data_IF_610245567558
#
_entry.id   IF_610245567558
#
_cell.length_a   1.000
_cell.length_b   1.000
_cell.length_c   1.000
_cell.angle_alpha   90.00
_cell.angle_beta   90.00
_cell.angle_gamma   90.00
#
_symmetry.space_group_name_H-M   'P 1'
#
loop_
_entity.id
_entity.type
_entity.pdbx_description
1 polymer ?
#
# COMPACT_ATOMS: atom_id res chain seq x y z
N UNK A 1 -3.65 0.84 -10.69
CA UNK A 1 -3.26 0.11 -9.39
C UNK A 1 -4.49 0.23 -8.46
N UNK A 2 -4.64 1.95 -7.94
CA UNK A 2 -5.86 2.25 -7.02
C UNK A 2 -6.90 1.92 -7.11
N UNK A 3 -7.15 2.31 -8.40
CA UNK A 3 -8.91 2.25 -8.69
C UNK A 3 -9.07 0.61 -9.38
N UNK A 4 -8.13 -0.30 -9.54
CA UNK A 4 -8.61 -1.39 -9.34
C UNK A 4 -8.83 -2.04 -8.25
N UNK A 5 -8.30 -1.44 -7.35
CA UNK A 5 -8.78 -1.83 -5.79
C UNK A 5 -10.13 -1.55 -5.26
N UNK A 6 -10.04 -0.47 -5.54
CA UNK A 6 -11.84 0.54 -5.34
C UNK A 6 -12.52 -0.09 -6.42
N UNK A 7 -12.22 -1.15 -7.79
CA UNK A 7 -13.16 -1.31 -8.65
C UNK A 7 -13.21 -3.08 -7.93
N UNK A 8 -12.31 -3.49 -7.29
CA UNK A 8 -12.40 -4.97 -6.90
C UNK A 8 -13.24 -4.76 -5.34
N UNK A 9 -13.14 -3.73 -4.52
CA UNK A 9 -13.95 -3.08 -3.08
C UNK A 9 -15.40 -3.49 -3.62
N UNK A 10 -16.00 -2.49 -4.34
CA UNK A 10 -17.07 -2.74 -4.89
C UNK A 10 -17.77 -4.27 -5.12
N UNK A 11 -16.90 -4.85 -5.47
CA UNK A 11 -17.55 -6.52 -5.13
C UNK A 11 -17.24 -7.38 -4.11
N UNK A 12 -17.22 -6.80 -3.26
CA UNK A 12 -17.20 -7.39 -1.55
C UNK A 12 -17.67 -6.91 -0.48
N UNK A 13 -18.40 -5.06 -0.97
CA UNK A 13 -19.18 -4.42 0.09
C UNK A 13 -19.71 -3.24 -0.99
N UNK A 14 -20.84 -3.26 0.24
CA UNK A 14 -22.03 -2.29 -0.41
C UNK A 14 -21.48 -0.71 -0.22
N UNK A 15 -20.73 -0.55 0.75
CA UNK A 15 -20.03 0.81 1.41
C UNK A 15 -18.70 0.35 1.14
N UNK A 16 -17.79 1.72 -0.05
CA UNK A 16 -16.19 1.41 -0.03
C UNK A 16 -15.38 2.72 0.28
N UNK A 17 -14.92 2.60 1.63
CA UNK A 17 -14.04 3.65 1.71
C UNK A 17 -12.71 3.71 2.08
N UNK A 18 -11.91 4.72 0.94
CA UNK A 18 -10.74 5.10 0.45
C UNK A 18 -9.60 5.59 1.72
N UNK A 19 -8.38 5.01 2.21
CA UNK A 19 -8.20 5.88 3.10
C UNK A 19 -6.94 6.61 2.05
N UNK A 20 -6.68 7.22 2.00
CA UNK A 20 -5.77 8.78 1.43
C UNK A 20 -4.29 8.55 2.45
N UNK A 21 -3.32 8.51 2.40
CA UNK A 21 -2.57 8.82 3.62
C UNK A 21 -0.89 8.77 3.29
N UNK A 22 -0.06 9.79 3.50
CA UNK A 22 1.07 9.48 3.09
C UNK A 22 2.32 9.41 4.87
N UNK A 23 1.98 8.17 4.91
CA UNK A 23 2.64 7.97 6.47
C UNK A 23 4.25 8.25 6.30
N UNK A 24 4.19 8.96 7.41
CA UNK A 24 5.89 9.17 7.79
C UNK A 24 6.51 8.27 8.43
N UNK A 25 6.22 7.46 8.84
CA UNK A 25 6.62 6.47 9.88
C UNK A 25 7.65 5.20 9.09
N UNK A 26 7.29 4.68 7.71
CA UNK A 26 7.46 4.38 7.01
C UNK A 26 8.59 4.62 5.65
N UNK A 27 9.04 5.86 5.84
CA UNK A 27 9.64 6.27 4.81
C UNK A 27 11.05 6.22 5.95
N UNK A 28 12.22 5.62 5.12
CA UNK A 28 13.41 5.79 5.56
C UNK A 28 14.24 6.91 5.39
N UNK A 29 13.95 7.46 4.28
CA UNK A 29 14.58 8.29 3.58
C UNK A 29 13.57 9.87 3.58
N UNK A 30 14.15 10.98 4.20
CA UNK A 30 13.41 12.29 4.42
C UNK A 30 12.88 12.58 2.73
N UNK A 31 14.06 12.68 1.31
CA UNK A 31 13.78 12.90 0.07
C UNK A 31 12.81 11.83 -0.71
N UNK A 32 12.41 10.76 -0.25
CA UNK A 32 11.55 10.07 -0.69
C UNK A 32 9.98 10.31 0.13
N UNK A 33 9.57 10.95 1.09
CA UNK A 33 8.75 11.26 1.50
C UNK A 33 8.57 12.60 1.69
N UNK A 34 9.80 13.28 1.00
CA UNK A 34 9.62 15.25 0.79
C UNK A 34 8.83 15.38 -0.81
N UNK A 35 9.65 14.04 -1.50
CA UNK A 35 9.12 14.16 -3.16
C UNK A 35 7.95 13.16 -3.25
N UNK A 36 7.46 12.87 -1.95
CA UNK A 36 6.19 11.94 -2.68
C UNK A 36 4.88 12.89 -3.24
N UNK A 37 4.73 12.54 -4.19
CA UNK A 37 3.50 12.79 -4.78
C UNK A 37 1.86 13.33 -4.39
N UNK A 38 1.54 14.29 -3.73
CA UNK A 38 0.16 14.35 -2.89
C UNK A 38 -1.18 15.11 -3.18
N UNK A 39 -1.30 14.98 -4.53
CA UNK A 39 -2.34 15.51 -5.29
C UNK A 39 -4.00 15.04 -4.88
N UNK A 40 -4.12 15.51 -3.44
CA UNK A 40 -5.65 15.42 -2.86
C UNK A 40 -6.51 15.17 -3.31
N UNK A 41 -6.73 16.57 -4.63
CA UNK A 41 -7.78 17.29 -5.48
C UNK A 41 -8.16 16.38 -6.28
N UNK A 42 -6.82 15.35 -7.08
CA UNK A 42 -7.13 14.75 -7.35
C UNK A 42 -7.23 13.49 -7.61
N UNK A 43 -6.63 12.98 -6.25
CA UNK A 43 -7.19 11.75 -5.46
C UNK A 43 -8.48 11.62 -5.52
N UNK A 44 -8.85 12.54 -4.72
CA UNK A 44 -10.81 12.89 -4.34
C UNK A 44 -11.89 12.65 -5.37
N UNK A 45 -11.29 13.66 -6.76
CA UNK A 45 -11.93 13.23 -7.92
C UNK A 45 -11.99 11.69 -8.30
N UNK A 46 -10.87 11.39 -8.89
CA UNK A 46 -10.59 10.05 -8.69
C UNK A 46 -11.81 9.16 -8.14
N UNK A 47 -11.27 9.35 -6.61
CA UNK A 47 -12.21 8.37 -5.69
C UNK A 47 -13.79 8.98 -5.89
N UNK A 48 -14.47 9.98 -6.26
CA UNK A 48 -15.91 10.42 -6.99
C UNK A 48 -15.89 9.75 -8.12
N UNK A 49 -15.66 9.88 -9.01
CA UNK A 49 -15.55 9.19 -10.20
C UNK A 49 -15.70 7.47 -10.27
N UNK A 50 -14.95 7.12 -8.88
CA UNK A 50 -14.87 5.51 -8.62
C UNK A 50 -16.25 5.17 -7.93
N UNK A 51 -17.42 6.15 -7.69
CA UNK A 51 -18.14 5.77 -6.74
C UNK A 51 -18.18 5.33 -5.45
N UNK A 52 -16.68 6.12 -4.86
CA UNK A 52 -16.62 5.98 -3.68
C UNK A 52 -17.17 6.66 -2.40
N UNK A 53 -18.01 6.17 -1.32
CA UNK A 53 -18.94 6.55 -0.46
C UNK A 53 -18.08 7.75 0.49
N UNK A 54 -16.99 7.10 1.08
CA UNK A 54 -16.46 7.93 1.82
C UNK A 54 -14.39 7.71 1.53
N UNK A 55 -14.25 8.75 1.75
CA UNK A 55 -12.66 9.48 1.80
C UNK A 55 -12.06 9.55 2.85
N UNK A 56 -11.10 8.81 4.02
CA UNK A 56 -10.11 8.90 4.72
C UNK A 56 -9.10 9.42 4.96
N UNK A 57 -8.99 10.66 4.97
CA UNK A 57 -7.41 11.32 4.54
C UNK A 57 -7.22 12.61 5.82
N UNK A 58 -6.42 11.76 6.79
CA UNK A 58 -6.04 12.19 8.27
C UNK A 58 -4.62 13.02 7.41
N UNK A 59 -4.53 14.59 8.40
CA UNK A 59 -3.35 14.85 8.19
C UNK A 59 -2.16 14.04 9.42
N UNK A 60 -0.91 14.16 9.25
CA UNK A 60 0.05 13.56 9.88
C UNK A 60 0.36 13.80 11.54
N UNK A 61 -0.49 14.83 11.94
CA UNK A 61 -0.82 15.32 13.46
C UNK A 61 -2.24 14.88 13.89
N UNK A 62 -2.74 14.12 13.20
CA UNK A 62 -4.20 13.49 13.30
C UNK A 62 -4.21 12.06 13.85
N UNK A 63 -3.10 11.58 12.95
CA UNK A 63 -2.76 10.56 13.02
C UNK A 63 -1.79 9.75 14.00
N UNK A 64 -0.67 10.74 13.88
CA UNK A 64 0.50 10.66 15.30
C UNK A 64 -0.05 11.82 16.01
N UNK A 65 -0.82 12.18 17.16
CA UNK A 65 -0.63 13.47 18.00
C UNK A 65 0.44 13.44 18.71
N UNK A 66 1.09 14.68 19.00
CA UNK A 66 2.14 14.99 19.60
C UNK A 66 1.52 14.21 21.63
N UNK A 67 3.21 13.53 21.23
CA UNK A 67 3.00 12.10 23.03
C UNK A 67 2.57 10.48 22.37
N UNK A 68 2.49 10.34 20.72
CA UNK A 68 1.96 9.65 20.19
C UNK A 68 3.62 8.86 20.43
N UNK A 69 3.48 7.02 20.50
CA UNK A 69 4.59 6.67 20.95
C UNK A 69 4.48 5.01 20.75
N UNK A 70 3.13 4.52 20.85
CA UNK A 70 2.83 3.12 20.71
C UNK A 70 3.61 2.45 19.00
N UNK A 71 3.85 1.76 18.55
CA UNK A 71 4.04 0.89 17.56
C UNK A 71 3.80 -0.53 17.47
N UNK A 72 3.32 -0.95 16.29
CA UNK A 72 3.35 -2.33 15.89
C UNK A 72 4.60 -3.02 15.38
N UNK A 73 5.47 -3.91 16.08
CA UNK A 73 6.20 -4.84 15.34
C UNK A 73 5.81 -5.65 14.61
N UNK A 74 5.78 -5.90 13.76
CA UNK A 74 5.09 -7.02 12.68
C UNK A 74 6.05 -8.51 12.86
N UNK A 75 7.02 -8.56 13.60
CA UNK A 75 8.05 -9.90 13.65
C UNK A 75 9.14 -9.61 12.75
N UNK A 76 9.41 -11.44 12.78
CA UNK A 76 10.50 -12.22 12.04
C UNK A 76 9.88 -11.37 10.20
N UNK A 77 8.93 -11.38 10.12
CA UNK A 77 8.73 -11.51 8.55
C UNK A 77 9.14 -10.07 8.21
N UNK A 78 9.23 -8.81 9.32
CA UNK A 78 9.67 -7.63 9.08
C UNK A 78 10.91 -7.18 8.73
N UNK A 79 11.86 -8.49 9.18
CA UNK A 79 13.36 -8.44 9.04
C UNK A 79 13.67 -8.65 7.65
N UNK A 80 13.09 -9.62 7.46
CA UNK A 80 13.81 -10.01 5.62
C UNK A 80 13.34 -9.48 4.83
N UNK A 81 13.96 -10.23 3.21
CA UNK A 81 13.47 -9.47 1.91
C UNK A 81 13.33 -7.80 2.00
N UNK A 82 12.29 -7.20 1.61
CA UNK A 82 12.99 -5.84 1.82
C UNK A 82 12.88 -4.95 2.74
N UNK A 83 12.29 -5.67 4.13
CA UNK A 83 12.70 -5.47 5.62
C UNK A 83 14.06 -5.32 5.54
N UNK A 84 14.52 -6.00 5.26
CA UNK A 84 16.32 -6.01 5.50
C UNK A 84 16.73 -4.96 4.89
N UNK A 85 16.52 -4.16 3.65
CA UNK A 85 17.24 -2.78 3.04
C UNK A 85 16.52 -1.74 3.53
N UNK A 86 15.11 -2.16 4.28
CA UNK A 86 14.30 -1.03 4.90
C UNK A 86 14.15 -0.93 6.24
N UNK A 87 15.01 -0.63 7.21
CA UNK A 87 15.14 -1.45 8.49
C UNK A 87 13.62 -0.08 9.12
N UNK A 88 13.12 -0.33 10.09
CA UNK A 88 11.78 0.04 10.29
C UNK A 88 10.53 0.67 9.24
N UNK A 89 10.62 0.10 8.31
CA UNK A 89 9.72 0.30 7.45
C UNK A 89 8.27 -0.47 7.54
N UNK A 90 8.46 -1.40 7.82
CA UNK A 90 6.94 -2.65 7.91
C UNK A 90 6.28 -2.07 9.93
N UNK A 91 7.28 -1.95 10.50
CA UNK A 91 6.98 -1.54 11.84
C UNK A 91 6.18 -0.18 11.98
N UNK A 92 6.22 1.15 10.63
CA UNK A 92 5.42 2.05 10.49
C UNK A 92 4.12 1.60 9.58
N UNK A 93 4.23 0.46 8.77
CA UNK A 93 3.43 0.47 7.72
C UNK A 93 2.47 -0.90 8.95
N UNK A 94 2.52 -1.56 9.72
CA UNK A 94 2.45 -2.42 10.39
C UNK A 94 1.34 -1.32 11.87
N UNK A 95 1.89 -0.59 11.85
CA UNK A 95 1.69 0.58 13.06
C UNK A 95 0.24 1.77 12.30
N UNK A 96 0.51 1.61 10.86
CA UNK A 96 -0.70 3.02 10.55
C UNK A 96 -1.71 2.19 9.73
N UNK A 97 -1.38 0.46 9.47
CA UNK A 97 -2.73 -0.17 9.20
C UNK A 97 -3.46 -0.60 10.18
N UNK A 98 -2.80 -0.62 11.50
CA UNK A 98 -3.39 -1.19 12.38
C UNK A 98 -4.47 0.31 13.16
N UNK A 99 -3.62 1.43 13.00
CA UNK A 99 -4.86 2.80 13.21
C UNK A 99 -6.10 3.23 12.05
N UNK A 100 -5.52 2.45 10.42
CA UNK A 100 -6.96 2.62 9.94
C UNK A 100 -7.66 1.85 9.97
N UNK A 101 -7.45 0.29 10.41
CA UNK A 101 -8.47 -0.41 10.50
C UNK A 101 -8.91 -0.12 11.96
N UNK A 102 -8.85 0.40 12.67
CA UNK A 102 -9.18 0.95 13.72
C UNK A 102 -10.22 2.01 14.24
N UNK A 103 -9.90 2.72 13.10
CA UNK A 103 -10.44 3.82 12.78
C UNK A 103 -11.78 3.65 11.80
N UNK A 104 -11.56 3.02 10.97
CA UNK A 104 -12.68 2.60 10.03
C UNK A 104 -13.60 1.59 10.01
N UNK A 105 -13.01 0.51 11.24
CA UNK A 105 -13.78 -0.75 11.37
C UNK A 105 -14.36 -1.40 10.17
N UNK A 106 -13.45 -1.87 9.10
CA UNK A 106 -14.14 -2.06 8.10
C UNK A 106 -14.25 -3.98 7.81
N UNK A 107 -15.63 -4.70 7.68
CA UNK A 107 -15.53 -6.14 7.32
C UNK A 107 -14.60 -6.76 6.67
N UNK A 108 -14.29 -5.63 5.00
CA UNK A 108 -13.23 -6.80 4.09
C UNK A 108 -12.10 -5.60 4.10
N UNK A 109 -10.83 -5.61 4.27
CA UNK A 109 -9.55 -4.59 3.73
C UNK A 109 -8.87 -5.37 2.58
N UNK A 110 -9.17 -4.16 1.34
CA UNK A 110 -8.23 -4.90 -0.25
C UNK A 110 -6.79 -4.15 0.11
N UNK A 111 -6.03 -4.80 -0.45
CA UNK A 111 -4.61 -4.53 -0.33
C UNK A 111 -3.76 -4.92 -2.00
N UNK A 112 -3.17 -4.70 -2.44
CA UNK A 112 -2.55 -4.85 -3.96
C UNK A 112 -1.03 -6.07 -3.85
N UNK A 113 -1.48 -7.23 -4.26
CA UNK A 113 -0.55 -8.39 -4.55
C UNK A 113 1.32 -7.89 -4.69
N UNK A 114 0.89 -6.75 -5.42
CA UNK A 114 2.23 -6.17 -5.85
C UNK A 114 3.34 -5.49 -4.51
N UNK A 115 2.46 -5.19 -3.51
CA UNK A 115 3.50 -5.35 -2.12
C UNK A 115 3.46 -6.57 -1.69
N UNK A 116 4.00 -8.06 -1.91
CA UNK A 116 3.50 -9.07 -1.36
C UNK A 116 3.98 -8.85 -0.11
N UNK A 117 5.25 -8.71 0.46
CA UNK A 117 5.82 -8.93 1.26
C UNK A 117 4.92 -7.78 2.71
N UNK A 118 4.54 -6.64 2.51
CA UNK A 118 3.38 -5.93 3.27
C UNK A 118 1.73 -7.01 3.75
N UNK A 119 1.39 -6.89 2.01
CA UNK A 119 0.08 -8.16 2.66
C UNK A 119 0.43 -8.93 3.21
N UNK A 120 1.92 -9.82 3.25
CA UNK A 120 1.74 -11.03 4.22
C UNK A 120 1.62 -10.75 5.51
N UNK A 121 2.79 -9.75 5.64
CA UNK A 121 2.56 -9.22 6.98
C UNK A 121 1.17 -8.29 7.64
N UNK A 122 0.64 -7.85 6.87
CA UNK A 122 -0.90 -7.01 7.15
C UNK A 122 -1.79 -8.62 7.54
N UNK A 123 -1.50 -9.84 6.66
CA UNK A 123 -2.43 -11.03 7.20
C UNK A 123 -1.83 -11.69 8.01
N UNK A 124 -0.80 -11.59 8.79
CA UNK A 124 -0.70 -11.70 9.76
C UNK A 124 -0.80 -11.31 10.36
N UNK A 125 -0.62 -9.88 10.68
CA UNK A 125 -0.91 -8.69 11.94
C UNK A 125 -2.44 -8.84 12.37
N UNK A 126 -3.20 -8.89 11.35
CA UNK A 126 -4.87 -8.95 11.29
C UNK A 126 -5.69 -10.38 12.24
N UNK A 127 -4.61 -11.02 12.29
CA UNK A 127 -4.60 -12.24 12.53
C UNK A 127 -3.85 -12.88 14.15
N UNK A 128 -2.88 -11.92 14.15
CA UNK A 128 -2.43 -12.45 15.57
C UNK A 128 -2.58 -11.02 16.70
N UNK A 129 -3.52 -9.85 15.83
CA UNK A 129 -4.57 -9.34 17.13
C UNK A 129 -6.11 -9.32 17.12
N UNK A 130 -6.45 -10.12 16.74
CA UNK A 130 -7.63 -10.45 16.51
C UNK A 130 -8.70 -9.89 16.26
N UNK A 131 -8.06 -8.79 14.82
CA UNK A 131 -9.01 -7.74 13.89
C UNK A 131 -10.23 -8.73 13.01
N UNK A 132 -11.60 -8.42 13.26
CA UNK A 132 -12.73 -8.82 12.50
C UNK A 132 -12.54 -8.43 11.16
N UNK A 133 -11.35 -8.24 10.36
CA UNK A 133 -11.30 -7.94 9.21
C UNK A 133 -10.78 -9.01 8.32
N UNK A 134 -11.61 -8.93 7.02
CA UNK A 134 -10.42 -9.81 6.10
C UNK A 134 -10.09 -9.18 5.01
N UNK A 135 -8.56 -9.87 4.89
CA UNK A 135 -8.04 -9.53 4.11
C UNK A 135 -7.67 -9.55 2.89
N UNK A 136 -8.33 -8.96 1.67
CA UNK A 136 -8.66 -9.31 0.37
C UNK A 136 -7.04 -9.36 -0.58
N UNK A 137 -6.23 -9.89 -0.92
CA UNK A 137 -4.99 -9.51 -1.87
C UNK A 137 -5.93 -9.24 -3.62
N UNK A 138 -5.88 -8.04 -4.10
CA UNK A 138 -5.63 -8.19 -5.15
C UNK A 138 -4.57 -8.25 -6.20
N UNK A 139 -4.74 -8.43 -7.48
CA UNK A 139 -4.06 -9.41 -8.21
C UNK A 139 -3.00 -7.48 -8.73
N UNK A 140 -1.58 -8.03 -9.07
CA UNK A 140 -0.97 -6.80 -9.67
C UNK A 140 -1.10 -6.22 -11.01
N UNK A 141 -1.71 -4.85 -11.10
CA UNK A 141 -1.75 -4.31 -12.47
C UNK A 141 -0.44 -3.89 -12.90
N UNK A 142 -0.33 -4.30 -14.74
CA UNK A 142 0.77 -4.20 -15.28
C UNK A 142 0.62 -3.25 -16.53
N UNK A 143 1.30 -2.23 -17.03
CA UNK A 143 1.47 -1.54 -18.32
C UNK A 143 1.43 -2.40 -19.30
N UNK A 144 1.05 -2.53 -20.73
CA UNK A 144 1.01 -3.53 -21.89
C UNK A 144 2.41 -4.12 -21.75
N UNK A 145 3.61 -3.15 -21.37
CA UNK A 145 4.91 -4.06 -21.38
C UNK A 145 5.46 -5.16 -19.96
N UNK A 146 4.61 -5.37 -19.18
CA UNK A 146 4.81 -6.32 -17.91
C UNK A 146 4.77 -5.72 -16.93
N UNK A 147 5.71 -4.50 -16.73
CA UNK A 147 6.18 -3.45 -15.69
C UNK A 147 4.55 -2.95 -14.50
N UNK A 148 4.82 -3.60 -13.70
CA UNK A 148 3.99 -3.09 -12.69
C UNK A 148 3.53 -1.54 -12.35
N UNK A 149 2.23 -1.34 -12.49
CA UNK A 149 1.72 0.25 -12.55
C UNK A 149 2.40 0.62 -10.92
N UNK A 150 2.89 2.03 -10.78
CA UNK A 150 3.81 2.49 -10.03
C UNK A 150 3.23 3.86 -10.11
N UNK A 151 2.94 5.01 -8.82
CA UNK A 151 3.29 6.19 -9.12
C UNK A 151 4.90 6.65 -9.37
N UNK A 152 5.60 5.72 -8.65
CA UNK A 152 7.08 6.05 -9.07
C UNK A 152 7.79 5.73 -10.23
N UNK A 153 6.77 5.13 -11.26
CA UNK A 153 7.15 4.64 -12.85
C UNK A 153 7.19 6.25 -12.94
N UNK A 154 6.22 6.95 -13.13
CA UNK A 154 6.36 8.95 -13.76
C UNK A 154 8.24 9.82 -13.67
N UNK A 155 8.49 9.03 -12.23
CA UNK A 155 9.93 9.94 -11.97
C UNK A 155 11.63 8.86 -12.97
N UNK A 156 10.70 8.11 -13.88
CA UNK A 156 11.72 7.63 -14.62
C UNK A 156 11.67 8.13 -16.30
N UNK A 157 13.47 8.34 -16.15
CA UNK A 157 12.99 8.70 -17.78
C UNK A 157 13.15 7.75 -18.61
N UNK A 158 12.84 8.11 -19.72
CA UNK A 158 12.39 7.83 -21.34
C UNK A 158 13.63 5.93 -20.76
N UNK A 159 14.47 6.01 -20.60
CA UNK A 159 15.94 5.60 -20.77
C UNK A 159 15.74 4.90 -19.66
N UNK A 160 15.48 4.77 -18.33
CA UNK A 160 15.05 3.74 -16.96
C UNK A 160 13.72 3.63 -17.62
N UNK A 161 13.14 4.30 -17.79
CA UNK A 161 11.75 3.63 -18.19
C UNK A 161 11.80 1.91 -18.75
N UNK A 162 12.31 2.10 -20.23
CA UNK A 162 12.58 1.23 -21.00
C UNK A 162 13.60 -0.10 -20.63
N UNK A 163 14.69 0.48 -19.77
CA UNK A 163 15.49 -0.69 -18.67
C UNK A 163 15.09 -1.16 -18.04
N UNK A 164 13.92 -0.72 -17.13
CA UNK A 164 12.61 -1.51 -16.57
C UNK A 164 11.84 -2.30 -16.57
N UNK A 165 11.40 -2.33 -18.13
CA UNK A 165 10.92 -3.64 -18.53
C UNK A 165 11.68 -4.74 -18.86
N UNK A 166 13.09 -4.69 -18.26
CA UNK A 166 13.86 -6.09 -17.64
C UNK A 166 13.19 -6.75 -16.94
N UNK A 167 12.52 -6.19 -16.00
CA UNK A 167 12.56 -6.79 -14.70
C UNK A 167 10.99 -7.79 -14.70
N UNK A 168 9.66 -7.46 -15.15
CA UNK A 168 8.91 -8.19 -16.02
C UNK A 168 9.49 -9.73 -16.53
N UNK A 169 10.06 -9.39 -17.43
CA UNK A 169 10.50 -10.39 -18.37
C UNK A 169 11.68 -11.60 -17.49
N UNK A 170 12.52 -11.30 -16.53
CA UNK A 170 13.11 -12.16 -15.50
C UNK A 170 12.41 -12.49 -14.65
N UNK A 171 11.17 -11.89 -14.73
CA UNK A 171 10.13 -13.05 -13.35
C UNK A 171 9.70 -13.78 -14.22
N UNK A 172 9.26 -13.58 -15.61
CA UNK A 172 7.85 -14.61 -16.48
C UNK A 172 9.43 -15.59 -16.62
N UNK A 173 10.54 -15.30 -17.08
CA UNK A 173 11.71 -16.29 -17.24
C UNK A 173 11.58 -17.18 -16.20
N UNK A 174 12.08 -16.65 -14.91
CA UNK A 174 12.20 -17.24 -13.50
C UNK A 174 11.29 -18.44 -13.28
N UNK A 175 9.59 -18.00 -13.17
CA UNK A 175 8.33 -18.64 -13.83
C UNK A 175 8.25 -19.88 -14.72
N UNK A 176 9.29 -19.61 -15.81
CA UNK A 176 8.98 -20.84 -16.69
C UNK A 176 10.13 -22.07 -16.23
N UNK A 177 10.96 -21.73 -15.65
CA UNK A 177 12.18 -22.52 -15.44
C UNK A 177 11.80 -23.22 -14.16
N UNK A 178 10.99 -22.88 -13.24
CA UNK A 178 10.55 -23.52 -11.77
C UNK A 178 9.49 -24.49 -12.02
#
# INVERSE_FOLDING_TARGET
GHLALIEAAHSFADIVVVSIFVNPLQFGDSLDFTGYPRPIDADLAACAAANVDAVYAPSAAAMYPKGFDTRVFPGRNASTMEGSSRPGHFEGVATVVTKLLAAVTPDVAVFGEKDFQQLAIIRRMVTDLDFGVTVVGCPTVREPDGLALSSRNQRLTPQQRNAAAAIPRALEQALRTA
#
